data_IF_382629960969
#
_entry.id   IF_382629960969
#
_cell.length_a   1.000
_cell.length_b   1.000
_cell.length_c   1.000
_cell.angle_alpha   90.00
_cell.angle_beta   90.00
_cell.angle_gamma   90.00
#
_symmetry.space_group_name_H-M   'P 1'
#
loop_
_entity.id
_entity.type
_entity.pdbx_description
1 polymer ?
#
# COMPACT_ATOMS: atom_id res chain seq x y z
N UNK A 1 -3.36 -13.99 -9.30
CA UNK A 1 -4.83 -14.56 -8.51
C UNK A 1 -5.04 -13.50 -7.95
N UNK A 2 -6.82 -12.96 -8.08
CA UNK A 2 -7.32 -12.20 -7.02
C UNK A 2 -7.25 -12.27 -5.59
N UNK A 3 -7.11 -10.64 -4.93
CA UNK A 3 -6.82 -10.75 -3.54
C UNK A 3 -8.07 -11.60 -2.78
N UNK A 4 -7.95 -12.37 -2.12
CA UNK A 4 -9.43 -13.33 -1.68
C UNK A 4 -9.54 -12.16 -0.75
N UNK A 5 -11.23 -12.19 -0.24
CA UNK A 5 -12.06 -11.20 0.93
C UNK A 5 -11.52 -11.12 1.38
N UNK A 6 -11.00 -11.94 2.67
CA UNK A 6 -10.12 -11.99 3.97
C UNK A 6 -8.73 -11.53 4.12
N UNK A 7 -7.68 -11.40 2.28
CA UNK A 7 -6.38 -10.60 2.77
C UNK A 7 -6.92 -9.68 1.90
N UNK A 8 -7.90 -8.69 1.45
CA UNK A 8 -8.92 -7.35 1.23
C UNK A 8 -9.41 -7.13 2.58
N UNK A 9 -9.81 -7.45 3.39
CA UNK A 9 -10.06 -7.53 4.59
C UNK A 9 -9.26 -6.76 5.89
N UNK A 10 -8.02 -7.34 5.39
CA UNK A 10 -6.81 -7.42 6.43
C UNK A 10 -5.95 -5.84 5.92
N UNK A 11 -5.70 -6.21 4.32
CA UNK A 11 -5.31 -5.04 3.87
C UNK A 11 -5.91 -3.81 4.36
N UNK A 12 -7.10 -3.52 4.26
CA UNK A 12 -8.13 -2.61 4.37
C UNK A 12 -7.86 -2.04 6.43
N UNK A 13 -8.33 -2.93 6.90
CA UNK A 13 -8.22 -2.75 8.33
C UNK A 13 -6.71 -2.06 8.80
N UNK A 14 -5.96 -2.98 8.39
CA UNK A 14 -4.58 -2.45 8.27
C UNK A 14 -4.10 -0.94 8.16
N UNK A 15 -4.79 -0.59 7.03
CA UNK A 15 -4.34 0.93 6.15
C UNK A 15 -5.18 1.98 7.09
N UNK A 16 -6.36 1.44 7.40
CA UNK A 16 -7.40 2.25 8.61
C UNK A 16 -6.59 2.45 9.87
N UNK A 17 -6.13 1.32 10.09
CA UNK A 17 -5.60 1.44 11.85
C UNK A 17 -4.04 2.42 11.39
N UNK A 18 -3.74 2.49 10.47
CA UNK A 18 -2.41 3.32 10.26
C UNK A 18 -2.95 5.02 10.01
N UNK A 19 -3.79 4.85 9.08
CA UNK A 19 -4.24 6.04 8.44
C UNK A 19 -5.40 7.09 8.84
N UNK A 20 -6.48 6.35 9.88
CA UNK A 20 -7.31 7.33 10.25
C UNK A 20 -8.97 6.21 9.53
N UNK A 21 -10.08 7.12 9.60
CA UNK A 21 -11.20 6.71 9.01
C UNK A 21 -11.35 7.62 7.62
N UNK A 22 -10.49 8.62 7.30
CA UNK A 22 -10.62 9.48 6.16
C UNK A 22 -9.61 8.82 4.91
N UNK A 23 -9.47 7.63 4.52
CA UNK A 23 -8.54 7.02 3.59
C UNK A 23 -9.17 6.57 2.32
N UNK A 24 -8.78 6.49 1.23
CA UNK A 24 -9.19 6.19 0.28
C UNK A 24 -8.01 4.91 0.10
N UNK A 25 -8.37 3.87 -0.78
CA UNK A 25 -7.42 2.49 -0.75
C UNK A 25 -7.63 1.79 -2.31
N UNK A 26 -6.70 2.23 -3.12
CA UNK A 26 -6.89 1.76 -4.56
C UNK A 26 -5.97 0.75 -4.67
N UNK A 27 -6.00 -0.30 -5.57
CA UNK A 27 -5.11 -1.28 -5.80
C UNK A 27 -4.38 -1.02 -7.31
N UNK A 28 -3.28 -0.95 -7.35
CA UNK A 28 -2.91 -0.87 -8.83
C UNK A 28 -1.84 -2.27 -8.71
N UNK A 29 -1.09 -2.01 -9.94
CA UNK A 29 -0.37 -2.82 -11.04
C UNK A 29 -0.65 -4.05 -11.10
N UNK A 30 0.32 -5.09 -10.94
CA UNK A 30 0.06 -6.55 -11.69
C UNK A 30 -1.16 -7.30 -10.64
N UNK A 31 -1.51 -6.75 -9.68
CA UNK A 31 -2.22 -7.71 -9.06
C UNK A 31 -3.73 -7.17 -9.64
N UNK A 32 -4.14 -6.54 -10.24
CA UNK A 32 -5.26 -6.17 -11.52
C UNK A 32 -5.82 -7.44 -12.25
N UNK A 33 -3.78 -8.09 -12.66
CA UNK A 33 -4.01 -9.34 -13.73
C UNK A 33 -4.37 -10.48 -12.84
N UNK A 34 -5.78 -11.48 -13.11
CA UNK A 34 -5.78 -12.66 -12.47
C UNK A 34 -4.22 -13.54 -12.49
N UNK A 35 -4.04 -13.84 -14.08
CA UNK A 35 -2.98 -14.72 -14.49
C UNK A 35 -1.44 -14.44 -13.79
N UNK A 36 -1.31 -13.59 -12.89
CA UNK A 36 -0.05 -13.26 -12.76
C UNK A 36 0.57 -13.68 -11.31
N UNK A 37 1.24 -14.73 -10.91
CA UNK A 37 1.88 -15.53 -9.55
C UNK A 37 2.88 -14.51 -9.11
N UNK A 38 2.67 -14.43 -7.94
CA UNK A 38 3.64 -13.67 -7.04
C UNK A 38 4.24 -12.31 -6.81
N UNK A 39 3.46 -12.09 -7.43
CA UNK A 39 3.68 -10.36 -7.41
C UNK A 39 3.13 -9.85 -6.21
N UNK A 40 4.58 -8.86 -5.61
CA UNK A 40 3.64 -7.59 -4.93
C UNK A 40 2.25 -7.26 -4.93
N UNK A 41 1.61 -6.53 -3.95
CA UNK A 41 0.85 -5.76 -3.94
C UNK A 41 0.78 -4.56 -3.88
N UNK A 42 0.91 -3.50 -5.07
CA UNK A 42 0.88 -2.20 -5.22
C UNK A 42 -0.26 -1.59 -4.40
N UNK A 43 0.12 -0.74 -3.38
CA UNK A 43 -1.34 0.44 -3.39
C UNK A 43 -0.71 1.54 -3.30
N UNK A 44 -2.25 2.52 -3.71
CA UNK A 44 -2.21 4.09 -3.99
C UNK A 44 -3.10 4.35 -2.80
N UNK A 45 -2.64 4.82 -1.28
CA UNK A 45 -3.47 5.51 -0.42
C UNK A 45 -3.43 7.09 -0.78
N UNK A 46 -4.68 7.10 -0.66
CA UNK A 46 -5.13 8.83 -0.46
C UNK A 46 -5.98 9.39 0.76
N UNK A 47 -4.96 10.46 0.79
CA UNK A 47 -5.89 10.75 2.61
C UNK A 47 -5.76 12.10 2.65
N UNK A 48 -6.57 12.83 3.56
CA UNK A 48 -6.59 14.81 3.93
C UNK A 48 -5.03 14.42 5.09
N UNK A 49 -4.84 13.35 5.36
CA UNK A 49 -4.08 13.42 6.59
C UNK A 49 -2.58 12.91 6.21
N UNK A 50 -1.48 13.52 7.12
CA UNK A 50 -0.21 12.64 6.97
C UNK A 50 0.01 11.44 8.00
N UNK A 51 -0.05 10.18 7.09
CA UNK A 51 0.94 8.96 8.03
C UNK A 51 2.17 9.24 8.27
N UNK A 52 2.56 8.97 9.11
CA UNK A 52 3.39 9.67 10.32
C UNK A 52 4.12 8.11 10.50
N UNK A 53 3.68 6.83 9.89
CA UNK A 53 4.83 5.82 9.46
C UNK A 53 5.58 6.28 7.82
N UNK A 54 4.73 6.46 6.84
CA UNK A 54 5.12 6.72 5.34
C UNK A 54 5.81 7.95 5.76
N UNK A 55 5.80 9.04 6.38
CA UNK A 55 6.69 9.77 6.35
C UNK A 55 8.13 8.99 6.92
N UNK A 56 8.37 8.30 7.45
CA UNK A 56 9.68 7.57 7.78
C UNK A 56 10.50 6.87 7.03
N UNK A 57 9.40 6.38 5.83
CA UNK A 57 10.28 5.86 4.77
C UNK A 57 10.26 7.13 3.33
N UNK A 58 10.14 8.19 3.56
CA UNK A 58 10.96 9.20 3.02
C UNK A 58 12.18 9.65 3.17
N UNK A 59 12.63 9.24 4.41
CA UNK A 59 14.25 9.26 4.71
C UNK A 59 14.98 8.18 4.72
N UNK A 60 14.23 7.33 3.74
CA UNK A 60 15.17 5.64 3.16
C UNK A 60 15.50 5.87 1.63
N UNK A 61 15.06 6.73 1.19
CA UNK A 61 15.64 7.18 -0.34
C UNK A 61 17.18 7.22 -0.04
N UNK A 62 17.50 5.78 -0.66
CA UNK A 62 18.92 5.66 -0.82
C UNK A 62 19.68 7.42 -1.20
N UNK A 63 20.28 8.08 -0.65
CA UNK A 63 21.02 9.10 -1.28
C UNK A 63 21.90 8.74 -2.78
N UNK A 64 22.05 8.87 -3.85
CA UNK A 64 22.32 8.28 -5.64
C UNK A 64 23.72 8.11 -5.53
N UNK A 65 24.51 8.27 -4.43
CA UNK A 65 25.93 8.37 -3.94
C UNK A 65 26.45 7.13 -3.40
N UNK A 66 25.87 6.27 -2.33
CA UNK A 66 25.86 5.16 -1.84
C UNK A 66 24.86 3.87 -2.30
N UNK A 67 24.68 3.30 -3.60
CA UNK A 67 24.63 2.23 -4.09
C UNK A 67 25.37 2.46 -5.10
#
# INVERSE_FOLDING_TARGET
MRLAENQISLILNTVNQIGGAEIEVFLLGFRLNNSVKDSDIDLLIETSSTLPLLQRAKSYKCNRNRC
#
